data_IF_089463991632
#
_entry.id   IF_089463991632
#
_cell.length_a   1.000
_cell.length_b   1.000
_cell.length_c   1.000
_cell.angle_alpha   90.00
_cell.angle_beta   90.00
_cell.angle_gamma   90.00
#
_symmetry.space_group_name_H-M   'P 1'
#
loop_
_entity.id
_entity.type
_entity.pdbx_description
1 polymer ?
#
# COMPACT_ATOMS: atom_id res chain seq x y z
N UNK A 1 1.02 -32.64 58.45
CA UNK A 1 -0.39 -32.26 57.01
C UNK A 1 0.56 -32.38 56.12
N UNK A 2 0.94 -33.57 54.95
CA UNK A 2 1.40 -34.09 53.71
C UNK A 2 2.59 -33.62 53.51
N UNK A 3 4.00 -33.90 53.49
CA UNK A 3 4.35 -34.82 52.68
C UNK A 3 5.54 -34.05 51.29
N UNK A 4 6.32 -33.15 51.43
CA UNK A 4 7.84 -34.15 50.68
C UNK A 4 7.89 -35.05 49.39
N UNK A 5 8.23 -35.12 48.76
CA UNK A 5 9.92 -35.36 48.07
C UNK A 5 10.47 -35.28 46.79
N UNK A 6 11.64 -34.74 46.70
CA UNK A 6 12.84 -35.08 45.79
C UNK A 6 12.35 -35.32 44.38
N UNK A 7 14.10 -35.00 43.40
CA UNK A 7 14.53 -35.10 42.04
C UNK A 7 15.51 -36.43 42.31
N UNK A 8 15.79 -37.12 41.21
CA UNK A 8 17.02 -36.38 40.38
C UNK A 8 17.40 -36.96 38.97
N UNK A 9 18.04 -35.99 38.49
CA UNK A 9 19.11 -36.74 37.75
C UNK A 9 19.46 -37.53 36.95
N UNK A 10 19.52 -37.71 35.51
CA UNK A 10 20.89 -37.84 34.74
C UNK A 10 20.27 -38.60 33.23
N UNK A 11 21.76 -38.08 32.55
CA UNK A 11 22.71 -39.00 31.39
C UNK A 11 22.13 -39.88 30.29
N UNK A 12 22.10 -39.40 29.28
CA UNK A 12 23.13 -39.74 27.96
C UNK A 12 22.41 -41.14 26.95
N UNK A 13 22.44 -40.65 25.76
CA UNK A 13 22.61 -41.18 24.66
C UNK A 13 22.70 -40.81 23.27
N UNK A 14 24.57 -40.28 22.88
CA UNK A 14 24.48 -40.29 21.20
C UNK A 14 24.57 -41.46 21.24
N UNK A 15 24.53 -41.54 19.82
CA UNK A 15 24.56 -42.71 18.74
C UNK A 15 24.20 -41.98 17.22
N UNK A 16 25.07 -41.74 16.44
CA UNK A 16 26.14 -42.01 15.57
C UNK A 16 25.58 -42.34 14.26
N UNK A 17 26.44 -41.36 13.17
CA UNK A 17 26.64 -41.71 12.18
C UNK A 17 26.58 -42.78 11.29
N UNK A 18 26.25 -42.55 9.97
CA UNK A 18 26.18 -43.88 8.79
C UNK A 18 26.54 -43.13 7.41
N UNK A 19 27.87 -43.07 7.14
CA UNK A 19 28.06 -42.82 5.76
C UNK A 19 27.88 -44.40 5.39
N UNK A 20 27.71 -44.00 3.51
CA UNK A 20 27.51 -44.76 2.28
C UNK A 20 28.24 -43.94 1.36
N UNK A 21 29.50 -44.67 1.20
CA UNK A 21 29.84 -44.30 -0.03
C UNK A 21 28.84 -45.45 -1.63
N UNK A 22 29.47 -44.92 -2.55
CA UNK A 22 28.88 -45.89 -3.83
C UNK A 22 29.91 -46.58 -4.38
N UNK A 23 29.05 -48.05 -4.54
CA UNK A 23 30.08 -49.00 -5.23
C UNK A 23 29.13 -49.37 -6.57
N UNK A 24 30.44 -49.12 -7.68
CA UNK A 24 30.56 -49.52 -8.90
C UNK A 24 30.34 -50.57 -9.23
N UNK A 25 29.20 -51.15 -10.35
CA UNK A 25 29.91 -52.28 -11.55
C UNK A 25 28.74 -52.38 -12.49
N UNK A 26 29.41 -52.50 -13.76
CA UNK A 26 28.96 -52.98 -14.93
C UNK A 26 27.54 -53.48 -15.40
N UNK A 27 27.27 -53.01 -16.21
CA UNK A 27 26.81 -53.53 -17.95
C UNK A 27 26.62 -55.29 -17.84
N UNK A 28 25.47 -55.41 -18.56
CA UNK A 28 25.13 -56.56 -19.29
C UNK A 28 23.60 -56.04 -19.67
N UNK A 29 22.87 -55.63 -21.45
CA UNK A 29 23.20 -56.31 -22.24
C UNK A 29 21.88 -56.62 -22.92
N UNK A 30 21.75 -56.23 -24.28
CA UNK A 30 20.38 -56.45 -25.45
C UNK A 30 19.17 -56.42 -25.14
N UNK A 31 18.31 -56.61 -25.32
CA UNK A 31 17.57 -56.79 -27.30
C UNK A 31 16.45 -55.69 -27.38
N UNK A 32 16.69 -55.33 -29.04
CA UNK A 32 16.54 -54.21 -29.90
C UNK A 32 14.81 -54.46 -29.94
N UNK A 33 14.06 -53.46 -29.95
CA UNK A 33 12.81 -53.37 -31.09
C UNK A 33 12.80 -52.35 -31.39
N UNK A 34 12.60 -51.95 -32.86
CA UNK A 34 12.90 -50.40 -33.53
C UNK A 34 11.27 -50.30 -33.81
N UNK A 35 10.96 -49.38 -33.53
CA UNK A 35 9.72 -48.34 -33.64
C UNK A 35 10.36 -46.92 -34.07
N UNK A 36 10.02 -47.21 -35.86
CA UNK A 36 10.80 -45.94 -36.71
C UNK A 36 9.51 -44.52 -36.15
N UNK A 37 10.17 -43.68 -35.29
CA UNK A 37 9.69 -42.41 -34.88
C UNK A 37 10.31 -41.16 -35.98
N UNK A 38 8.98 -40.86 -36.97
CA UNK A 38 9.22 -39.71 -37.57
C UNK A 38 9.70 -38.81 -36.62
N UNK A 39 11.10 -38.21 -37.05
CA UNK A 39 11.39 -36.98 -36.74
C UNK A 39 10.86 -35.61 -36.97
N UNK A 40 10.09 -34.90 -36.02
CA UNK A 40 9.50 -33.59 -36.61
C UNK A 40 10.63 -32.47 -36.04
N UNK A 41 10.61 -31.92 -36.97
CA UNK A 41 12.00 -30.57 -36.42
C UNK A 41 11.65 -29.74 -35.27
N UNK A 42 12.41 -29.98 -33.82
CA UNK A 42 12.16 -28.85 -33.07
C UNK A 42 12.84 -27.85 -33.97
N UNK A 43 11.72 -26.79 -33.89
CA UNK A 43 11.73 -24.72 -33.65
C UNK A 43 12.60 -25.01 -32.42
N UNK A 44 13.68 -23.74 -32.59
CA UNK A 44 13.91 -23.34 -31.10
C UNK A 44 13.41 -22.54 -30.61
N UNK A 45 13.31 -22.28 -28.83
CA UNK A 45 12.47 -21.17 -28.64
C UNK A 45 12.95 -20.08 -29.00
N UNK A 46 12.16 -19.28 -29.54
CA UNK A 46 12.16 -17.62 -30.24
C UNK A 46 12.36 -17.14 -28.75
N UNK A 47 13.40 -16.12 -28.72
CA UNK A 47 13.78 -15.65 -27.74
C UNK A 47 12.98 -14.17 -27.86
N UNK A 48 11.91 -14.11 -26.98
CA UNK A 48 11.17 -12.77 -27.27
C UNK A 48 12.37 -12.07 -26.49
N UNK A 49 11.91 -10.47 -28.28
CA UNK A 49 13.00 -9.60 -28.61
C UNK A 49 12.67 -8.56 -27.26
N UNK A 50 13.69 -7.84 -27.01
CA UNK A 50 13.94 -7.16 -25.80
C UNK A 50 12.95 -6.38 -26.46
N UNK A 51 11.64 -5.91 -25.36
CA UNK A 51 11.19 -4.34 -25.54
C UNK A 51 11.90 -3.28 -25.45
N UNK A 52 11.95 -2.91 -26.55
CA UNK A 52 12.53 -1.18 -26.93
C UNK A 52 11.59 -0.65 -25.60
N UNK A 53 11.85 -0.08 -24.68
CA UNK A 53 11.39 0.68 -23.98
C UNK A 53 10.79 2.39 -25.03
N UNK A 54 9.83 2.46 -25.12
CA UNK A 54 9.65 3.94 -25.82
C UNK A 54 10.07 4.90 -24.96
N UNK A 55 10.06 6.14 -25.53
CA UNK A 55 11.31 6.72 -25.01
C UNK A 55 10.40 7.52 -24.32
N UNK A 56 10.45 7.44 -22.50
CA UNK A 56 9.81 8.39 -22.30
C UNK A 56 9.59 9.91 -23.24
N UNK A 57 8.62 10.39 -22.56
CA UNK A 57 7.56 11.51 -23.04
C UNK A 57 8.69 12.61 -22.37
N UNK A 58 8.45 13.93 -22.72
CA UNK A 58 9.69 15.23 -22.26
C UNK A 58 9.09 15.33 -20.68
N UNK A 59 9.67 14.97 -19.89
CA UNK A 59 10.32 15.17 -18.69
C UNK A 59 9.51 16.06 -18.00
N UNK A 60 8.28 16.19 -16.88
CA UNK A 60 7.34 17.33 -16.56
C UNK A 60 8.62 17.96 -16.26
N UNK A 61 8.37 19.44 -16.05
CA UNK A 61 8.99 20.02 -15.19
C UNK A 61 8.90 20.55 -13.68
N UNK A 62 10.03 20.85 -13.08
CA UNK A 62 10.06 21.14 -12.06
C UNK A 62 8.86 22.05 -11.14
N UNK A 63 8.52 23.41 -11.94
CA UNK A 63 6.98 23.77 -11.69
C UNK A 63 5.71 23.07 -12.20
N UNK A 64 6.24 21.95 -12.65
CA UNK A 64 4.54 21.22 -13.20
C UNK A 64 4.33 19.89 -12.17
N UNK A 65 5.94 19.58 -11.68
CA UNK A 65 5.66 18.44 -10.38
C UNK A 65 5.31 19.35 -9.58
N UNK A 66 5.80 20.46 -9.30
CA UNK A 66 5.18 21.21 -7.79
C UNK A 66 3.72 21.00 -8.03
N UNK A 67 3.12 22.02 -8.78
CA UNK A 67 2.08 22.18 -9.24
C UNK A 67 0.73 20.84 -8.64
N UNK A 68 1.63 19.61 -9.57
CA UNK A 68 0.98 18.40 -9.23
C UNK A 68 0.91 18.25 -7.80
N UNK A 69 2.00 18.21 -7.08
CA UNK A 69 1.96 18.11 -5.85
C UNK A 69 1.47 18.66 -5.20
N UNK A 70 0.88 19.62 -5.05
CA UNK A 70 0.32 20.69 -4.21
C UNK A 70 -0.82 20.99 -4.62
N UNK A 71 -1.65 20.20 -5.77
CA UNK A 71 -2.68 19.68 -5.99
C UNK A 71 -3.46 18.07 -5.46
N UNK A 72 -2.60 17.32 -5.27
CA UNK A 72 -2.65 15.98 -5.45
C UNK A 72 -3.98 16.37 -4.16
N UNK A 73 -4.86 15.39 -4.11
CA UNK A 73 -5.95 14.99 -3.15
C UNK A 73 -5.13 13.87 -2.22
N UNK A 74 -5.33 14.26 -1.07
CA UNK A 74 -4.57 14.05 0.31
C UNK A 74 -5.81 13.49 0.75
N UNK A 75 -6.17 11.81 0.56
CA UNK A 75 -6.82 10.54 1.18
C UNK A 75 -6.89 10.51 2.66
N UNK A 76 -7.45 11.41 3.10
CA UNK A 76 -7.48 11.43 4.43
C UNK A 76 -8.46 10.05 5.21
N UNK A 77 -9.24 10.02 4.23
CA UNK A 77 -10.32 8.75 4.97
C UNK A 77 -9.77 7.36 4.47
N UNK A 78 -8.96 7.48 3.45
CA UNK A 78 -8.17 5.97 3.17
C UNK A 78 -7.86 5.33 5.15
N UNK A 79 -7.13 6.68 5.62
CA UNK A 79 -6.07 6.16 7.13
C UNK A 79 -7.21 6.06 7.91
N UNK A 80 -8.32 6.48 8.26
CA UNK A 80 -9.10 6.03 8.81
C UNK A 80 -10.58 5.37 9.21
N UNK A 81 -11.02 5.20 7.63
CA UNK A 81 -12.15 4.31 7.16
C UNK A 81 -11.85 2.97 7.32
N UNK A 82 -10.42 2.54 6.82
CA UNK A 82 -10.29 1.21 6.27
C UNK A 82 -10.00 0.59 7.90
N UNK A 83 -10.53 -0.43 8.03
CA UNK A 83 -10.85 -1.38 9.47
C UNK A 83 -9.46 -1.94 9.64
N UNK A 84 -8.31 -1.93 8.59
CA UNK A 84 -7.22 -2.76 9.04
C UNK A 84 -6.04 -1.41 9.39
N UNK A 85 -6.45 -0.40 9.80
CA UNK A 85 -6.00 0.43 10.94
C UNK A 85 -5.93 0.72 12.11
N UNK A 86 -7.47 -0.05 12.87
CA UNK A 86 -7.58 -0.20 13.95
C UNK A 86 -6.84 -0.32 15.18
N UNK A 87 -5.67 -1.40 15.00
CA UNK A 87 -4.24 -1.55 15.73
C UNK A 87 -3.75 -0.51 15.52
N UNK A 88 -3.59 0.80 14.85
CA UNK A 88 -2.87 1.68 14.70
C UNK A 88 -3.29 2.65 15.78
N UNK A 89 -4.56 2.80 15.68
CA UNK A 89 -5.45 3.83 16.83
C UNK A 89 -4.82 4.26 18.08
N UNK A 90 -4.33 3.01 18.84
CA UNK A 90 -3.31 3.52 19.91
C UNK A 90 -2.49 3.43 19.85
N UNK A 91 -1.61 3.67 18.77
CA UNK A 91 0.11 4.50 18.92
C UNK A 91 -1.21 5.51 18.21
N UNK A 92 -1.40 5.93 17.50
CA UNK A 92 -1.57 7.13 17.28
C UNK A 92 -1.84 8.54 18.39
N UNK A 93 -3.00 7.92 18.98
CA UNK A 93 -3.37 8.55 20.18
C UNK A 93 -2.04 8.65 21.07
N UNK A 94 -0.74 7.57 21.26
CA UNK A 94 0.17 7.61 22.02
C UNK A 94 1.04 8.91 21.25
N UNK A 95 1.37 9.38 20.36
CA UNK A 95 2.04 9.57 19.68
C UNK A 95 1.46 11.18 19.89
N UNK A 96 0.51 11.56 19.53
CA UNK A 96 0.11 13.11 19.52
C UNK A 96 -0.20 13.42 21.41
N UNK A 97 -0.66 12.30 22.01
CA UNK A 97 -0.43 12.79 23.39
C UNK A 97 1.02 13.21 23.89
N UNK A 98 2.09 12.69 23.33
CA UNK A 98 3.31 12.79 23.64
C UNK A 98 3.95 13.99 23.14
N UNK A 99 3.30 14.44 21.99
CA UNK A 99 3.69 15.41 21.47
C UNK A 99 3.11 16.92 22.23
N UNK A 100 1.83 16.97 22.89
CA UNK A 100 1.02 18.13 23.51
C UNK A 100 1.95 17.59 25.06
N UNK A 101 2.06 16.85 25.53
CA UNK A 101 2.92 16.65 26.44
C UNK A 101 4.36 17.17 26.70
N UNK A 102 5.37 17.22 24.89
CA UNK A 102 6.51 17.87 25.17
C UNK A 102 6.61 19.00 25.43
N UNK A 103 5.30 19.56 24.75
CA UNK A 103 4.98 21.27 24.67
C UNK A 103 4.59 21.29 26.09
N UNK A 104 3.54 21.13 26.87
CA UNK A 104 3.78 21.02 28.34
C UNK A 104 4.64 20.80 29.07
N UNK A 105 5.92 20.14 29.42
CA UNK A 105 6.74 20.13 29.50
C UNK A 105 8.10 21.05 29.61
N UNK A 106 7.88 21.68 27.98
CA UNK A 106 8.42 22.73 27.92
C UNK A 106 7.73 24.20 28.76
N UNK A 107 6.45 24.54 28.47
CA UNK A 107 5.87 26.18 28.81
C UNK A 107 6.29 25.56 30.49
N UNK A 108 6.20 24.28 31.42
CA UNK A 108 6.31 24.17 32.75
C UNK A 108 7.89 24.50 33.28
N UNK A 109 9.09 23.95 32.40
CA UNK A 109 10.42 24.40 32.16
C UNK A 109 10.70 26.15 31.88
N UNK A 110 10.08 26.06 31.43
CA UNK A 110 9.97 27.67 30.69
C UNK A 110 9.09 28.61 31.91
N UNK A 111 8.35 27.93 33.18
CA UNK A 111 7.91 28.72 34.37
C UNK A 111 8.86 28.92 35.04
N UNK A 112 9.65 28.07 35.13
CA UNK A 112 10.65 27.80 36.12
C UNK A 112 11.89 28.46 36.05
N UNK A 113 12.27 28.94 34.75
CA UNK A 113 13.64 30.03 33.94
C UNK A 113 13.74 30.86 34.42
N UNK A 114 14.92 31.47 34.86
CA UNK A 114 15.26 32.81 35.37
C UNK A 114 14.58 33.76 33.81
N UNK A 115 14.88 33.69 32.64
CA UNK A 115 14.00 34.09 31.39
C UNK A 115 13.32 33.93 31.23
N UNK A 116 12.44 33.39 31.47
CA UNK A 116 10.77 32.69 31.71
C UNK A 116 10.03 33.84 31.86
N UNK A 117 8.59 33.79 31.63
CA UNK A 117 7.54 35.27 31.75
C UNK A 117 7.93 35.86 32.72
N UNK A 118 7.96 37.09 33.30
CA UNK A 118 8.04 37.94 34.38
C UNK A 118 6.35 38.57 34.74
N UNK A 119 5.63 38.39 36.18
CA UNK A 119 4.60 39.33 36.25
C UNK A 119 3.64 38.23 36.00
N UNK A 120 2.15 38.85 36.65
CA UNK A 120 1.34 37.92 36.93
C UNK A 120 0.43 37.61 36.11
N UNK A 121 0.16 38.29 34.83
CA UNK A 121 -0.26 38.45 33.27
C UNK A 121 -0.08 37.27 32.89
N UNK A 122 1.40 37.69 32.57
CA UNK A 122 1.98 36.05 31.61
C UNK A 122 2.43 34.76 32.24
N UNK A 123 2.39 34.94 33.34
CA UNK A 123 2.26 33.72 34.33
C UNK A 123 0.98 33.16 33.75
N UNK A 124 0.22 33.96 34.44
CA UNK A 124 -1.36 33.31 34.27
C UNK A 124 -1.84 33.01 33.06
N UNK A 125 -1.17 33.70 31.51
CA UNK A 125 -1.53 32.82 30.69
C UNK A 125 -0.78 31.33 30.36
N UNK A 126 0.86 31.29 30.65
CA UNK A 126 1.02 29.98 30.62
C UNK A 126 0.83 29.34 31.64
N UNK A 127 0.05 29.13 32.60
CA UNK A 127 -0.86 28.04 33.13
C UNK A 127 -2.31 27.68 32.52
N UNK A 128 -2.48 28.89 32.03
CA UNK A 128 -4.10 28.61 31.35
C UNK A 128 -3.62 27.75 29.81
N UNK A 129 -2.58 28.32 29.29
CA UNK A 129 -1.89 27.57 28.20
C UNK A 129 -1.84 25.84 28.74
N UNK A 130 -0.97 25.57 29.62
CA UNK A 130 -1.15 24.25 30.17
C UNK A 130 -2.31 23.74 30.75
N UNK A 131 -2.80 24.50 31.39
CA UNK A 131 -4.39 23.75 31.47
C UNK A 131 -4.66 23.21 30.46
N UNK A 132 -5.04 23.70 29.12
CA UNK A 132 -5.57 23.16 27.65
C UNK A 132 -4.69 22.51 27.26
N UNK A 133 -3.41 22.07 27.35
CA UNK A 133 -2.10 21.26 27.14
C UNK A 133 -2.98 20.00 27.64
N UNK A 134 -3.47 19.93 29.13
CA UNK A 134 -3.76 18.62 30.21
C UNK A 134 -4.58 18.34 29.57
N UNK A 135 -5.75 19.03 29.35
CA UNK A 135 -7.33 18.28 28.96
C UNK A 135 -7.15 17.98 27.59
N UNK A 136 -6.31 18.49 26.36
CA UNK A 136 -5.76 17.75 25.50
C UNK A 136 -5.42 16.47 25.76
N UNK A 137 -4.51 16.15 26.62
CA UNK A 137 -3.95 14.94 26.59
C UNK A 137 -4.89 13.94 27.16
N UNK A 138 -5.70 14.25 27.91
CA UNK A 138 -6.51 13.20 29.11
C UNK A 138 -7.97 12.92 27.30
N UNK A 139 -8.11 14.59 26.87
CA UNK A 139 -8.76 13.66 26.06
C UNK A 139 -8.14 12.87 24.65
N UNK A 140 -7.06 13.20 24.54
CA UNK A 140 -6.11 11.99 23.62
C UNK A 140 -6.07 10.54 23.25
N UNK A 141 -5.93 10.64 24.99
CA UNK A 141 -6.10 9.12 25.42
C UNK A 141 -7.25 8.58 25.78
N UNK A 142 -8.39 9.25 26.50
CA UNK A 142 -9.49 8.35 27.01
C UNK A 142 -10.84 8.32 26.02
N UNK A 143 -10.44 10.07 25.35
CA UNK A 143 -11.72 10.16 24.41
C UNK A 143 -11.64 9.64 22.92
N UNK A 144 -12.95 10.45 22.08
CA UNK A 144 -13.03 9.81 20.79
C UNK A 144 -11.55 10.61 19.96
N UNK A 145 -11.00 9.74 19.38
CA UNK A 145 -10.07 9.99 18.33
C UNK A 145 -10.37 11.08 17.11
N UNK A 146 -10.21 11.78 16.76
CA UNK A 146 -10.36 13.31 15.90
C UNK A 146 -10.75 12.44 14.57
N UNK A 147 -12.04 12.10 14.02
CA UNK A 147 -12.00 11.45 12.62
C UNK A 147 -12.49 12.73 11.51
N UNK A 148 -12.18 13.38 11.77
CA UNK A 148 -12.93 14.65 10.93
C UNK A 148 -11.48 15.45 10.63
N UNK A 149 -11.56 15.82 9.38
CA UNK A 149 -10.70 16.83 9.12
C UNK A 149 -10.68 18.39 9.83
N UNK A 150 -11.41 18.65 9.94
CA UNK A 150 -11.73 19.84 10.57
C UNK A 150 -11.00 19.97 12.11
N UNK A 151 -11.09 18.44 13.16
CA UNK A 151 -10.56 18.41 14.42
C UNK A 151 -9.04 18.84 14.17
N UNK A 152 -8.32 17.93 13.11
CA UNK A 152 -7.19 17.74 13.27
C UNK A 152 -6.97 19.45 12.56
N UNK A 153 -7.34 20.38 11.74
CA UNK A 153 -7.10 21.23 11.50
C UNK A 153 -7.00 22.48 12.87
N UNK A 154 -8.00 22.08 13.42
CA UNK A 154 -8.09 22.61 14.77
C UNK A 154 -6.98 22.68 16.13
N UNK A 155 -6.93 21.55 16.11
CA UNK A 155 -5.39 20.89 16.49
C UNK A 155 -4.36 21.47 16.20
N UNK A 156 -4.03 21.73 15.13
CA UNK A 156 -2.85 22.73 14.21
C UNK A 156 -2.67 23.89 14.73
N UNK A 157 -4.00 24.54 14.37
CA UNK A 157 -3.94 26.06 14.63
C UNK A 157 -3.77 25.67 16.50
N UNK A 158 -4.25 25.20 17.67
CA UNK A 158 -4.29 25.29 18.62
C UNK A 158 -2.68 24.82 18.65
N UNK A 159 -1.90 23.79 18.43
CA UNK A 159 -0.41 23.37 18.42
C UNK A 159 0.45 24.64 18.21
N UNK A 160 -0.03 25.47 16.39
CA UNK A 160 1.03 26.20 15.95
C UNK A 160 0.64 27.60 17.27
N UNK A 161 -0.34 28.41 16.87
CA UNK A 161 -0.44 29.79 17.68
C UNK A 161 -0.37 29.51 19.30
N UNK A 162 -0.56 28.02 20.06
CA UNK A 162 -0.56 27.92 21.76
C UNK A 162 0.90 27.72 21.59
N UNK A 163 1.78 27.14 20.64
CA UNK A 163 3.55 26.77 20.82
C UNK A 163 3.70 28.14 20.83
N UNK A 164 3.01 29.53 19.84
CA UNK A 164 3.85 30.65 19.18
C UNK A 164 3.51 31.48 20.85
N UNK A 165 2.38 31.57 21.06
CA UNK A 165 2.27 32.39 22.23
C UNK A 165 2.37 32.33 23.47
N UNK A 166 3.25 31.25 24.00
CA UNK A 166 3.97 30.47 25.07
C UNK A 166 5.14 31.18 24.57
N UNK A 167 5.94 30.88 23.67
CA UNK A 167 7.40 31.08 23.28
C UNK A 167 7.56 32.35 23.48
N UNK A 168 6.80 33.09 22.61
CA UNK A 168 6.87 34.77 22.66
C UNK A 168 6.96 35.43 24.11
N UNK A 169 6.64 34.74 25.16
CA UNK A 169 6.62 35.45 26.49
C UNK A 169 8.02 35.08 27.08
N UNK A 170 9.21 34.26 26.30
CA UNK A 170 10.49 34.39 27.00
C UNK A 170 11.55 35.53 26.50
N UNK A 171 12.61 35.62 26.86
CA UNK A 171 13.59 36.31 26.20
C UNK A 171 13.94 35.50 24.66
N UNK A 172 14.09 36.31 23.58
CA UNK A 172 14.28 35.81 22.42
C UNK A 172 14.84 34.88 21.98
N UNK A 173 16.12 35.63 22.88
CA UNK A 173 17.29 33.67 22.63
C UNK A 173 16.86 32.40 23.21
N UNK A 174 16.30 32.29 24.07
CA UNK A 174 15.41 30.95 25.10
C UNK A 174 14.12 30.61 23.99
N UNK A 175 13.51 31.96 23.13
CA UNK A 175 12.22 31.63 22.65
C UNK A 175 13.06 30.77 21.53
N UNK A 176 13.86 30.88 20.84
CA UNK A 176 14.25 30.24 19.64
C UNK A 176 14.62 28.95 19.47
N UNK A 177 14.79 28.39 20.85
CA UNK A 177 14.91 27.00 21.15
C UNK A 177 13.29 26.04 21.30
N UNK A 178 12.73 27.07 21.45
CA UNK A 178 11.15 26.35 22.01
C UNK A 178 10.55 26.08 20.34
N UNK A 179 11.15 26.95 18.96
CA UNK A 179 10.59 26.73 17.75
C UNK A 179 11.05 25.67 17.04
N UNK A 180 12.07 24.59 17.37
CA UNK A 180 12.45 23.33 16.94
C UNK A 180 10.85 22.31 17.38
N UNK A 181 10.07 22.57 18.02
CA UNK A 181 8.83 22.04 18.47
C UNK A 181 7.93 22.20 17.43
N UNK A 182 7.99 23.11 16.28
CA UNK A 182 7.22 23.11 15.65
C UNK A 182 7.36 22.24 14.14
N UNK A 183 8.64 21.39 14.56
CA UNK A 183 8.76 20.55 13.52
C UNK A 183 8.14 19.22 13.23
N UNK A 184 7.57 19.10 14.95
CA UNK A 184 7.00 18.31 15.38
C UNK A 184 5.36 18.31 14.89
N UNK A 185 4.96 19.33 15.09
CA UNK A 185 3.67 20.08 14.48
C UNK A 185 3.69 19.41 12.88
N UNK A 186 4.72 20.05 12.18
CA UNK A 186 4.73 19.69 10.68
C UNK A 186 4.86 18.62 9.72
N UNK A 187 5.49 17.43 11.03
CA UNK A 187 5.31 16.47 10.86
C UNK A 187 4.38 15.81 10.86
N UNK A 188 2.89 15.99 11.76
CA UNK A 188 1.94 15.71 11.74
C UNK A 188 1.08 15.86 10.46
N UNK A 189 1.50 16.90 10.50
CA UNK A 189 0.82 17.49 8.70
C UNK A 189 0.97 16.86 7.77
N UNK A 190 1.94 16.20 8.01
CA UNK A 190 2.54 16.02 6.73
C UNK A 190 1.87 14.41 6.61
N UNK A 191 1.49 13.79 7.59
CA UNK A 191 1.06 12.42 7.75
C UNK A 191 -1.00 12.55 7.22
N UNK A 192 -1.46 13.70 8.31
CA UNK A 192 -2.93 13.52 8.24
C UNK A 192 -3.68 14.82 7.79
N UNK A 193 -2.32 15.76 6.80
CA UNK A 193 -3.43 17.27 6.42
C UNK A 193 -3.13 17.32 5.36
N UNK A 194 -2.03 16.91 4.75
CA UNK A 194 -1.74 17.17 3.46
C UNK A 194 -1.02 18.24 2.96
N UNK A 195 -0.39 18.80 1.93
CA UNK A 195 0.82 19.65 1.70
C UNK A 195 0.61 21.03 1.56
N UNK A 196 -1.00 21.57 1.34
CA UNK A 196 -1.09 22.68 1.55
C UNK A 196 -1.35 23.46 2.98
N UNK A 197 -1.29 22.71 4.05
CA UNK A 197 -1.73 22.90 4.92
C UNK A 197 -0.22 22.85 6.00
N UNK A 198 0.93 21.47 5.30
CA UNK A 198 2.18 21.89 5.91
C UNK A 198 2.79 22.82 5.39
N UNK A 199 2.67 23.52 4.16
CA UNK A 199 2.95 24.70 3.63
C UNK A 199 2.43 25.91 4.38
N UNK A 200 1.32 26.05 5.00
CA UNK A 200 0.74 26.98 6.05
C UNK A 200 1.42 27.03 7.09
N UNK A 201 1.52 26.11 7.89
CA UNK A 201 2.00 25.69 8.82
C UNK A 201 3.52 26.40 8.91
N UNK A 202 4.53 25.73 7.93
CA UNK A 202 6.11 26.17 7.39
C UNK A 202 5.99 27.40 7.01
N UNK A 203 5.07 28.23 6.93
CA UNK A 203 5.20 29.73 6.50
C UNK A 203 4.77 30.13 7.89
N UNK A 204 3.66 29.91 8.40
CA UNK A 204 3.51 30.39 9.92
C UNK A 204 4.80 30.73 11.05
N UNK A 205 5.11 29.11 11.64
CA UNK A 205 6.77 28.58 12.08
C UNK A 205 7.84 29.51 11.89
N UNK A 206 8.17 29.56 10.57
CA UNK A 206 9.31 30.64 9.70
C UNK A 206 8.97 32.00 9.92
N UNK A 207 7.99 33.03 10.07
CA UNK A 207 7.58 34.22 10.47
C UNK A 207 7.94 34.18 12.03
N UNK A 208 6.95 33.32 12.87
CA UNK A 208 7.77 33.56 14.09
C UNK A 208 9.00 33.41 14.02
N UNK A 209 10.10 32.55 13.54
CA UNK A 209 11.16 32.44 13.67
C UNK A 209 12.05 33.55 13.39
N UNK A 210 11.58 34.03 12.21
CA UNK A 210 12.03 35.59 11.77
C UNK A 210 11.60 36.48 12.88
N UNK A 211 10.72 36.53 13.10
CA UNK A 211 10.64 37.79 14.13
C UNK A 211 11.09 37.35 15.88
N UNK A 212 11.15 36.52 16.35
CA UNK A 212 12.19 36.02 17.14
C UNK A 212 13.54 36.53 16.70
N UNK A 213 13.96 36.60 15.77
CA UNK A 213 15.33 36.91 15.35
C UNK A 213 15.39 38.28 15.26
N UNK A 214 14.75 38.68 14.52
CA UNK A 214 14.26 40.44 14.91
C UNK A 214 14.04 40.89 15.84
N UNK A 215 13.60 40.17 16.88
CA UNK A 215 13.34 41.22 18.41
C UNK A 215 14.86 40.76 19.06
N UNK A 216 15.36 39.86 19.00
CA UNK A 216 16.57 39.86 19.37
C UNK A 216 17.97 40.52 19.42
N UNK A 217 18.00 40.53 18.10
CA UNK A 217 18.54 41.56 17.50
C UNK A 217 18.51 43.41 17.70
N UNK A 218 16.64 43.70 17.60
CA UNK A 218 16.65 45.04 17.77
C UNK A 218 16.71 45.35 19.60
N UNK A 219 16.22 44.11 20.68
CA UNK A 219 16.97 44.48 21.94
C UNK A 219 18.13 44.21 21.97
N UNK A 220 19.26 44.04 21.08
CA UNK A 220 20.79 44.10 21.70
C UNK A 220 21.17 42.88 22.07
N UNK A 221 20.14 41.91 22.11
CA UNK A 221 20.65 40.38 22.48
C UNK A 221 21.50 39.91 21.66
N UNK A 222 21.92 39.99 20.71
CA UNK A 222 22.42 39.35 19.26
C UNK A 222 22.82 40.67 18.61
N UNK A 223 24.47 40.15 17.92
CA UNK A 223 24.65 40.76 16.61
C UNK A 223 23.87 40.65 15.61
N UNK A 224 23.84 41.50 14.29
CA UNK A 224 23.32 40.88 12.81
C UNK A 224 23.65 39.58 12.16
N UNK A 225 24.91 38.87 12.64
CA UNK A 225 25.15 37.50 11.92
C UNK A 225 24.87 36.82 12.98
N UNK A 226 24.63 37.05 14.47
CA UNK A 226 24.22 35.93 16.12
C UNK A 226 22.52 35.80 15.12
N UNK A 227 21.99 37.08 14.79
CA UNK A 227 20.82 36.88 14.48
C UNK A 227 20.05 36.43 13.51
N UNK A 228 20.79 36.27 11.87
CA UNK A 228 20.88 35.95 11.02
C UNK A 228 21.00 34.41 11.28
N UNK A 229 22.24 33.86 11.62
CA UNK A 229 22.35 32.93 11.63
C UNK A 229 21.61 31.60 12.51
N UNK A 230 21.01 32.21 13.31
CA UNK A 230 19.84 31.46 14.35
C UNK A 230 18.96 31.59 13.54
N UNK A 231 18.61 32.69 12.86
CA UNK A 231 17.10 32.28 11.61
C UNK A 231 17.24 30.85 10.79
N UNK A 232 18.58 30.97 9.92
CA UNK A 232 18.52 30.22 9.04
C UNK A 232 18.72 29.11 10.20
N UNK A 233 19.26 28.92 10.94
CA UNK A 233 19.78 27.43 11.11
C UNK A 233 18.19 26.88 12.24
N UNK A 234 17.20 27.88 12.77
CA UNK A 234 15.95 27.24 13.13
C UNK A 234 15.42 27.28 12.05
N UNK A 235 14.97 28.11 11.03
CA UNK A 235 13.55 27.84 10.17
C UNK A 235 14.41 26.72 9.21
N UNK A 236 15.74 26.17 8.96
CA UNK A 236 16.22 25.05 8.20
C UNK A 236 15.80 23.95 8.92
N UNK A 237 15.95 23.59 10.51
CA UNK A 237 15.72 22.85 10.86
C UNK A 237 14.20 22.41 11.00
N UNK A 238 13.31 23.71 11.20
CA UNK A 238 12.34 23.35 11.36
C UNK A 238 11.09 23.10 9.94
N UNK A 239 11.92 23.41 8.99
CA UNK A 239 11.64 23.16 7.50
C UNK A 239 11.68 21.71 6.79
N UNK A 240 12.91 21.52 7.49
CA UNK A 240 13.69 20.18 7.26
C UNK A 240 13.11 19.30 7.24
N UNK A 241 12.99 18.53 8.65
CA UNK A 241 12.34 17.27 9.24
C UNK A 241 10.68 17.21 8.35
N UNK A 242 9.69 18.38 8.46
CA UNK A 242 8.39 18.08 7.80
C UNK A 242 8.66 18.00 6.03
N UNK A 243 9.35 18.51 5.54
CA UNK A 243 9.95 18.41 4.30
C UNK A 243 10.20 17.32 3.27
N UNK A 244 11.03 16.66 3.94
CA UNK A 244 11.72 15.42 3.84
C UNK A 244 10.84 14.31 4.03
N UNK A 245 9.66 14.18 5.46
CA UNK A 245 9.09 13.71 5.65
C UNK A 245 7.66 13.22 4.95
N UNK A 246 7.63 14.97 4.15
CA UNK A 246 6.62 14.73 2.83
C UNK A 246 6.91 13.97 1.65
N UNK A 247 7.85 14.26 1.67
CA UNK A 247 8.79 13.64 0.25
C UNK A 247 8.95 12.47 0.10
N UNK A 248 9.20 11.53 1.33
CA UNK A 248 9.28 10.29 1.78
C UNK A 248 7.79 9.54 1.63
N UNK A 249 7.00 10.02 2.49
CA UNK A 249 5.46 9.79 2.32
C UNK A 249 4.90 9.85 0.76
N UNK A 250 5.28 10.73 0.30
CA UNK A 250 4.47 10.84 -1.14
C UNK A 250 5.28 9.93 -1.98
N UNK A 251 6.74 9.64 -1.66
CA UNK A 251 6.99 8.39 -2.47
C UNK A 251 6.53 7.29 -2.40
N UNK A 252 6.88 6.56 -1.25
CA UNK A 252 6.34 5.50 -0.41
C UNK A 252 4.55 5.17 -0.77
N UNK A 253 4.12 6.40 -0.48
CA UNK A 253 2.43 6.49 -1.21
C UNK A 253 2.22 6.18 -2.83
N UNK A 254 3.25 7.19 -3.59
CA UNK A 254 3.42 6.66 -4.75
C UNK A 254 3.75 5.13 -5.30
N UNK A 255 4.89 4.80 -4.96
CA UNK A 255 5.27 3.33 -5.09
C UNK A 255 4.13 2.25 -4.57
N UNK A 256 3.26 2.40 -3.69
CA UNK A 256 2.09 1.62 -3.60
C UNK A 256 1.02 1.84 -4.35
N UNK A 257 0.94 3.07 -4.64
CA UNK A 257 -0.26 3.20 -5.81
C UNK A 257 -0.08 2.82 -7.52
N UNK A 258 1.42 2.75 -7.84
CA UNK A 258 1.81 2.27 -8.69
C UNK A 258 2.45 0.66 -9.17
N UNK A 259 2.03 0.18 -7.39
CA UNK A 259 1.76 -1.43 -7.56
C UNK A 259 1.22 -2.04 -8.79
N UNK A 260 1.66 -2.47 -9.34
CA UNK A 260 0.59 -3.56 -10.22
C UNK A 260 0.23 -4.99 -9.99
N UNK A 261 0.52 -5.19 -8.66
CA UNK A 261 0.38 -6.75 -8.01
C UNK A 261 -0.32 -6.43 -6.65
N UNK A 262 -0.91 -7.49 -6.46
CA UNK A 262 -1.82 -7.66 -5.35
C UNK A 262 -1.42 -8.31 -4.53
N UNK A 263 -1.08 -7.68 -3.15
CA UNK A 263 -0.48 -8.28 -2.17
C UNK A 263 -0.69 -9.34 -1.46
N UNK A 264 -1.89 -9.50 -1.29
CA UNK A 264 -2.69 -10.60 -1.08
C UNK A 264 -2.19 -12.35 -1.81
N UNK A 265 -2.39 -12.13 -3.13
CA UNK A 265 -2.39 -13.12 -4.07
C UNK A 265 -1.25 -13.45 -5.26
N UNK A 266 -0.22 -12.10 -5.02
CA UNK A 266 0.81 -11.81 -6.04
C UNK A 266 0.87 -11.94 -7.31
N UNK A 267 -0.67 -11.82 -7.73
CA UNK A 267 -1.57 -11.69 -8.83
C UNK A 267 -1.49 -10.29 -9.65
N UNK A 268 -1.65 -10.08 -10.56
CA UNK A 268 -1.72 -8.73 -11.13
C UNK A 268 -2.87 -8.10 -10.44
N UNK A 269 -2.98 -6.76 -9.97
CA UNK A 269 -4.10 -6.38 -9.51
C UNK A 269 -5.19 -5.68 -10.62
N UNK A 270 -5.90 -5.22 -10.61
CA UNK A 270 -6.94 -4.32 -11.57
C UNK A 270 -6.20 -3.18 -12.66
N UNK A 271 -5.13 -2.53 -11.89
CA UNK A 271 -3.92 -1.51 -12.53
C UNK A 271 -3.26 -2.50 -13.40
N UNK A 272 -2.39 -3.80 -12.96
CA UNK A 272 -1.73 -4.19 -13.92
C UNK A 272 -2.14 -4.84 -14.93
N UNK A 273 -3.25 -5.34 -14.51
CA UNK A 273 -3.93 -5.88 -15.66
C UNK A 273 -4.42 -5.27 -17.02
N UNK A 274 -4.98 -3.96 -16.90
CA UNK A 274 -5.11 -2.93 -17.54
C UNK A 274 -3.80 -2.62 -18.38
N UNK A 275 -2.72 -2.55 -18.06
CA UNK A 275 -1.46 -2.14 -18.44
C UNK A 275 -1.20 -3.50 -19.15
N UNK A 276 -1.46 -5.09 -19.00
CA UNK A 276 -1.13 -5.67 -19.93
C UNK A 276 -1.52 -6.05 -20.94
N UNK A 277 -3.51 -5.93 -21.18
CA UNK A 277 -4.56 -5.77 -22.18
C UNK A 277 -3.50 -5.02 -23.22
N UNK A 278 -2.86 -4.05 -23.53
CA UNK A 278 -2.49 -3.17 -24.75
C UNK A 278 -1.40 -3.88 -25.05
N UNK A 279 -0.84 -4.49 -24.38
CA UNK A 279 0.53 -5.65 -24.69
C UNK A 279 -0.25 -6.86 -24.92
N UNK A 280 -1.13 -7.30 -24.72
CA UNK A 280 -1.83 -8.85 -25.14
C UNK A 280 -2.43 -8.74 -26.07
N UNK A 281 -3.34 -7.43 -26.75
CA UNK A 281 -3.80 -7.01 -27.86
C UNK A 281 -3.16 -6.94 -29.02
N UNK A 282 -1.93 -6.48 -28.77
CA UNK A 282 -0.93 -6.14 -29.69
C UNK A 282 -0.39 -7.20 -30.44
N UNK A 283 -0.06 -8.01 -29.41
CA UNK A 283 0.48 -9.57 -29.66
C UNK A 283 -0.25 -10.37 -30.29
N UNK A 284 -1.38 -10.13 -29.86
CA UNK A 284 -2.78 -11.08 -30.62
C UNK A 284 -3.24 -11.05 -31.89
N UNK A 285 -3.09 -9.69 -31.77
CA UNK A 285 -3.16 -9.13 -33.42
C UNK A 285 -2.22 -9.25 -34.26
N UNK A 286 -1.12 -8.89 -33.78
CA UNK A 286 0.10 -9.11 -35.11
C UNK A 286 0.65 -10.38 -35.59
N UNK A 287 0.27 -11.55 -34.44
CA UNK A 287 0.26 -12.82 -34.63
C UNK A 287 -0.91 -13.55 -35.09
N UNK A 288 -2.22 -12.86 -35.30
CA UNK A 288 -3.46 -13.68 -36.01
C UNK A 288 -3.81 -14.98 -34.75
N UNK A 289 -3.78 -14.18 -33.26
CA UNK A 289 -4.01 -15.36 -32.32
C UNK A 289 -5.50 -14.62 -31.71
N UNK A 290 -6.20 -15.72 -31.07
CA UNK A 290 -7.25 -15.57 -30.53
C UNK A 290 -7.11 -15.16 -29.04
N UNK A 291 -7.87 -13.32 -28.88
CA UNK A 291 -7.67 -12.97 -27.49
C UNK A 291 -8.97 -13.24 -26.49
N UNK A 292 -8.69 -14.05 -25.34
CA UNK A 292 -10.03 -14.63 -24.75
C UNK A 292 -9.58 -13.47 -22.81
N UNK A 293 -10.46 -12.97 -22.90
CA UNK A 293 -10.86 -12.56 -21.87
C UNK A 293 -11.97 -13.55 -20.73
N UNK A 294 -11.58 -13.56 -19.54
CA UNK A 294 -12.23 -14.92 -18.54
C UNK A 294 -12.38 -13.96 -17.19
N UNK A 295 -13.48 -13.69 -16.87
CA UNK A 295 -14.10 -13.61 -15.57
C UNK A 295 -14.65 -14.52 -14.52
N UNK A 296 -13.78 -14.30 -13.06
CA UNK A 296 -14.46 -16.08 -12.44
C UNK A 296 -14.62 -14.99 -10.92
N UNK A 297 -15.63 -16.02 -10.43
CA UNK A 297 -15.84 -15.44 -8.97
C UNK A 297 -16.02 -16.57 -7.76
N UNK A 298 -15.78 -16.59 -6.82
CA UNK A 298 -15.31 -17.70 -5.82
C UNK A 298 -17.29 -17.66 -5.36
N UNK A 299 -17.90 -18.90 -5.79
CA UNK A 299 -19.35 -19.04 -5.20
C UNK A 299 -19.28 -18.91 -3.82
N UNK A 300 -20.54 -18.23 -3.09
CA UNK A 300 -20.83 -18.26 -1.92
C UNK A 300 -19.49 -17.48 -0.94
N UNK A 301 -18.71 -17.05 -1.38
CA UNK A 301 -17.34 -16.80 -0.78
C UNK A 301 -17.81 -15.93 0.63
N UNK A 302 -19.05 -15.12 0.80
CA UNK A 302 -19.53 -14.39 1.69
C UNK A 302 -19.81 -15.49 2.88
N UNK A 303 -20.37 -16.57 2.62
CA UNK A 303 -20.94 -17.60 3.44
C UNK A 303 -19.65 -18.09 4.28
N UNK A 304 -18.34 -18.41 3.33
CA UNK A 304 -16.85 -19.17 4.10
C UNK A 304 -16.59 -18.06 5.48
N UNK A 305 -15.99 -16.55 4.65
CA UNK A 305 -16.03 -15.87 5.91
C UNK A 305 -17.05 -15.52 7.10
N UNK A 306 -18.34 -15.69 7.04
CA UNK A 306 -18.84 -15.31 7.77
C UNK A 306 -19.04 -16.77 8.69
N UNK A 307 -18.60 -18.08 8.45
CA UNK A 307 -18.05 -19.48 9.39
C UNK A 307 -16.69 -19.32 9.93
N UNK A 308 -15.60 -19.00 8.68
CA UNK A 308 -14.53 -19.59 9.42
C UNK A 308 -13.30 -18.46 9.22
N UNK A 309 -14.23 -16.93 9.47
CA UNK A 309 -13.64 -15.85 9.94
C UNK A 309 -12.60 -15.31 8.32
N UNK A 310 -12.48 -13.81 8.02
CA UNK A 310 -11.60 -13.58 7.05
C UNK A 310 -10.41 -14.16 6.62
N UNK A 311 -9.38 -14.41 8.05
CA UNK A 311 -7.67 -14.87 7.61
C UNK A 311 -8.10 -16.56 7.01
N UNK A 312 -9.33 -17.03 6.88
CA UNK A 312 -9.00 -18.17 6.40
C UNK A 312 -10.13 -18.35 5.07
N UNK A 313 -10.88 -16.92 4.97
CA UNK A 313 -11.24 -16.84 3.21
C UNK A 313 -10.30 -16.14 2.56
N UNK A 314 -9.23 -15.47 2.80
CA UNK A 314 -7.45 -15.08 2.19
C UNK A 314 -7.21 -15.94 2.51
N UNK A 315 -7.10 -17.65 2.79
CA UNK A 315 -6.49 -18.56 2.90
C UNK A 315 -7.07 -19.66 1.47
N UNK A 316 -8.34 -19.42 1.18
CA UNK A 316 -8.99 -19.60 -0.05
C UNK A 316 -8.82 -18.95 -1.06
N UNK A 317 -8.90 -17.27 -1.39
CA UNK A 317 -8.16 -16.60 -2.20
C UNK A 317 -7.34 -17.05 -2.78
N UNK A 318 -5.92 -17.31 -1.92
CA UNK A 318 -4.68 -17.36 -2.06
C UNK A 318 -4.82 -18.43 -2.74
N UNK A 319 -5.57 -20.27 -2.47
CA UNK A 319 -5.43 -21.13 -3.46
C UNK A 319 -6.18 -21.17 -4.32
N UNK A 320 -7.31 -20.30 -4.46
CA UNK A 320 -7.82 -20.20 -5.95
C UNK A 320 -6.60 -19.47 -6.56
N UNK A 321 -6.29 -18.60 -6.59
CA UNK A 321 -5.43 -17.80 -7.26
C UNK A 321 -4.39 -18.51 -7.76
N UNK A 322 -3.33 -19.46 -6.98
CA UNK A 322 -2.28 -20.10 -7.17
C UNK A 322 -2.91 -21.29 -8.35
N UNK A 323 -4.02 -21.52 -8.42
CA UNK A 323 -4.63 -22.75 -9.38
C UNK A 323 -5.36 -22.03 -10.46
N UNK A 324 -5.35 -20.55 -10.61
CA UNK A 324 -5.54 -19.76 -11.62
C UNK A 324 -4.42 -19.32 -12.19
N UNK A 325 -3.03 -18.95 -11.37
CA UNK A 325 -2.28 -19.19 -12.06
C UNK A 325 -1.36 -20.22 -12.82
N UNK A 326 -1.62 -21.56 -12.24
CA UNK A 326 -1.15 -22.39 -12.63
C UNK A 326 -2.06 -23.04 -13.96
N UNK A 327 -3.14 -22.83 -13.68
CA UNK A 327 -3.76 -23.39 -15.36
C UNK A 327 -3.85 -22.20 -15.96
N UNK A 328 -3.63 -20.86 -16.13
CA UNK A 328 -3.96 -20.41 -17.14
C UNK A 328 -2.96 -19.19 -17.31
N UNK A 329 -1.90 -18.85 -16.09
CA UNK A 329 -1.06 -18.28 -16.39
C UNK A 329 0.42 -18.28 -17.67
N UNK A 330 0.50 -19.08 -17.90
CA UNK A 330 1.14 -19.31 -19.28
C UNK A 330 0.68 -18.81 -20.90
N UNK A 331 -0.51 -19.02 -20.75
CA UNK A 331 -1.39 -18.78 -21.84
C UNK A 331 -1.52 -16.95 -21.43
N UNK A 332 -1.36 -16.11 -20.77
CA UNK A 332 -1.63 -14.66 -20.41
C UNK A 332 -1.10 -14.31 -19.03
N UNK A 333 -2.07 -13.35 -19.09
CA UNK A 333 -2.05 -12.37 -17.27
C UNK A 333 -3.52 -12.96 -16.51
N UNK A 334 -2.81 -13.30 -15.35
CA UNK A 334 -4.42 -13.62 -14.34
C UNK A 334 -3.53 -12.43 -13.16
N UNK A 335 -5.46 -11.54 -13.15
CA UNK A 335 -4.96 -10.47 -12.03
C UNK A 335 -6.37 -10.85 -10.96
N UNK A 336 -6.35 -10.52 -9.50
CA UNK A 336 -7.67 -10.12 -9.08
C UNK A 336 -7.53 -8.63 -9.00
N UNK A 337 -9.28 -8.34 -9.14
CA UNK A 337 -9.61 -7.38 -9.83
C UNK A 337 -11.15 -6.64 -8.22
N UNK A 338 -11.03 -8.12 -7.82
CA UNK A 338 -11.73 -7.57 -6.91
C UNK A 338 -11.84 -8.76 -5.06
N UNK A 339 -12.96 -8.88 -4.91
CA UNK A 339 -12.51 -9.24 -3.28
C UNK A 339 -12.56 -10.88 -3.30
N UNK A 340 -13.47 -10.97 -4.20
CA UNK A 340 -13.27 -12.60 -4.22
C UNK A 340 -13.20 -12.74 -6.38
N UNK A 341 -12.82 -11.69 -6.52
CA UNK A 341 -13.11 -11.81 -8.62
C UNK A 341 -11.69 -11.65 -8.71
N UNK A 342 -11.54 -12.60 -10.14
CA UNK A 342 -10.32 -12.91 -11.02
C UNK A 342 -10.64 -12.45 -11.68
N UNK A 343 -9.87 -11.95 -12.88
CA UNK A 343 -9.63 -11.63 -14.84
C UNK A 343 -8.72 -12.62 -15.22
N UNK A 344 -9.16 -13.23 -16.11
CA UNK A 344 -7.86 -13.11 -16.57
C UNK A 344 -7.81 -12.78 -18.60
N UNK A 345 -7.00 -12.41 -19.40
CA UNK A 345 -6.69 -12.40 -20.19
C UNK A 345 -5.42 -12.65 -21.02
N UNK A 346 -5.68 -13.86 -22.16
CA UNK A 346 -5.28 -15.05 -22.52
C UNK A 346 -4.74 -14.53 -24.24
N UNK A 347 -3.84 -15.29 -24.52
CA UNK A 347 -3.60 -15.07 -26.08
C UNK A 347 -3.19 -16.24 -26.30
N UNK A 348 -3.35 -17.24 -27.37
CA UNK A 348 -2.87 -18.26 -28.14
C UNK A 348 -4.06 -18.81 -28.95
N UNK A 349 -3.99 -20.01 -29.66
CA UNK A 349 -4.63 -20.45 -30.37
C UNK A 349 -6.16 -20.50 -29.85
N UNK A 350 -7.46 -20.04 -30.91
CA UNK A 350 -8.69 -20.33 -30.22
C UNK A 350 -9.36 -21.59 -29.98
N UNK A 351 -8.80 -23.06 -30.30
CA UNK A 351 -9.42 -23.76 -30.23
C UNK A 351 -9.30 -24.29 -28.55
N UNK A 352 -7.58 -24.11 -28.43
CA UNK A 352 -7.01 -24.45 -27.51
C UNK A 352 -7.23 -23.49 -25.87
N UNK A 353 -7.29 -22.54 -26.48
CA UNK A 353 -8.11 -21.35 -25.11
C UNK A 353 -9.60 -21.98 -24.91
N UNK A 354 -10.73 -22.29 -26.00
CA UNK A 354 -11.75 -22.78 -25.32
C UNK A 354 -11.71 -24.03 -24.79
N UNK A 355 -10.99 -25.09 -24.78
CA UNK A 355 -10.67 -26.00 -23.96
C UNK A 355 -10.11 -25.71 -22.84
N UNK A 356 -9.04 -24.63 -22.84
CA UNK A 356 -8.64 -24.11 -21.69
C UNK A 356 -9.43 -23.94 -20.68
N UNK A 357 -10.28 -22.59 -20.91
CA UNK A 357 -11.13 -21.92 -19.72
C UNK A 357 -12.70 -23.23 -19.57
N UNK A 358 -12.93 -24.20 -20.77
CA UNK A 358 -14.28 -24.48 -20.41
C UNK A 358 -13.60 -25.62 -19.00
N UNK A 359 -11.87 -25.97 -18.77
CA UNK A 359 -12.22 -26.28 -17.42
C UNK A 359 -12.37 -25.63 -16.51
N UNK A 360 -11.99 -24.53 -16.29
CA UNK A 360 -11.81 -23.67 -15.45
C UNK A 360 -12.34 -23.66 -13.76
N UNK A 361 -13.60 -24.43 -14.41
CA UNK A 361 -14.69 -24.37 -12.92
C UNK A 361 -14.90 -25.58 -12.14
N UNK A 362 -14.00 -26.93 -13.19
CA UNK A 362 -13.41 -28.25 -12.56
C UNK A 362 -12.02 -28.03 -11.93
N UNK A 363 -10.79 -27.61 -12.56
CA UNK A 363 -9.61 -27.52 -12.05
C UNK A 363 -9.18 -26.86 -10.92
N UNK A 364 -10.08 -25.60 -10.59
CA UNK A 364 -10.27 -24.89 -9.30
C UNK A 364 -11.06 -25.23 -8.15
N UNK A 365 -11.61 -26.33 -8.46
CA UNK A 365 -12.73 -26.86 -7.14
C UNK A 365 -11.86 -28.52 -7.25
N UNK A 366 -11.64 -28.35 -5.51
CA UNK A 366 -11.17 -29.49 -5.43
C UNK A 366 -11.52 -29.77 -3.99
N UNK A 367 -12.84 -30.86 -3.78
CA UNK A 367 -13.27 -31.22 -2.63
C UNK A 367 -12.67 -31.60 -1.23
N UNK A 368 -10.83 -32.17 -1.89
CA UNK A 368 -10.08 -32.29 -1.05
C UNK A 368 -9.50 -30.79 -0.43
N UNK A 369 -9.99 -30.14 -0.45
CA UNK A 369 -9.35 -28.43 0.45
C UNK A 369 -10.02 -28.40 1.74
N UNK A 370 -9.18 -28.11 2.53
CA UNK A 370 -9.76 -27.47 3.94
C UNK A 370 -11.02 -27.06 3.78
N UNK A 371 -11.20 -26.04 2.72
CA UNK A 371 -12.49 -25.15 2.55
C UNK A 371 -13.02 -25.39 1.12
N UNK A 372 -13.72 -26.39 0.88
CA UNK A 372 -13.98 -26.47 -0.47
C UNK A 372 -15.22 -26.02 -1.34
N UNK A 373 -14.47 -25.22 -2.21
CA UNK A 373 -15.28 -24.26 -3.02
C UNK A 373 -15.57 -24.51 -4.40
N UNK A 374 -16.40 -24.38 -4.99
CA UNK A 374 -16.61 -23.93 -6.21
C UNK A 374 -16.00 -22.23 -6.96
N UNK A 375 -16.13 -22.07 -8.32
CA UNK A 375 -16.17 -20.83 -8.88
C UNK A 375 -17.39 -21.10 -9.92
N UNK A 376 -17.44 -19.39 -10.41
CA UNK A 376 -18.53 -19.20 -11.86
C UNK A 376 -17.78 -18.80 -12.57
N UNK A 377 -17.60 -19.04 -13.78
CA UNK A 377 -16.99 -18.16 -14.92
C UNK A 377 -17.41 -17.85 -15.93
N UNK A 378 -17.34 -16.59 -16.72
CA UNK A 378 -17.90 -16.65 -18.00
C UNK A 378 -16.96 -15.67 -18.65
N UNK A 379 -16.60 -16.27 -20.03
CA UNK A 379 -15.55 -15.96 -21.04
C UNK A 379 -15.94 -15.56 -22.33
N UNK A 380 -15.08 -14.68 -22.91
CA UNK A 380 -15.24 -13.82 -24.30
C UNK A 380 -14.21 -14.13 -25.05
N UNK A 381 -14.18 -14.86 -26.14
CA UNK A 381 -13.50 -15.46 -27.32
C UNK A 381 -13.88 -14.30 -28.64
N UNK A 382 -12.40 -13.34 -28.30
CA UNK A 382 -12.66 -12.88 -29.75
C UNK A 382 -11.57 -13.38 -30.86
N UNK A 383 -11.80 -13.46 -31.88
CA UNK A 383 -11.04 -15.00 -32.91
C UNK A 383 -10.50 -13.54 -33.61
N UNK A 384 -9.60 -14.27 -34.10
CA UNK A 384 -8.64 -13.69 -35.21
C UNK A 384 -9.20 -12.88 -36.27
N UNK A 385 -10.22 -13.04 -36.95
CA UNK A 385 -10.81 -13.00 -37.59
C UNK A 385 -11.85 -11.88 -37.45
N UNK A 386 -12.23 -11.73 -36.40
CA UNK A 386 -13.40 -10.95 -35.86
C UNK A 386 -13.22 -9.45 -36.32
N UNK A 387 -14.30 -9.00 -36.58
CA UNK A 387 -14.37 -7.23 -36.80
C UNK A 387 -14.03 -6.54 -35.69
N UNK A 388 -14.21 -7.26 -34.91
CA UNK A 388 -13.75 -6.31 -33.11
C UNK A 388 -12.46 -5.88 -33.36
N UNK A 389 -10.92 -6.06 -33.93
CA UNK A 389 -10.21 -5.95 -33.78
C UNK A 389 -10.29 -4.93 -34.58
N UNK A 390 -10.91 -4.18 -35.37
CA UNK A 390 -10.94 -2.73 -36.37
C UNK A 390 -11.63 -1.58 -35.33
N UNK A 391 -12.27 -2.12 -33.84
CA UNK A 391 -12.25 -1.15 -32.94
C UNK A 391 -11.34 -0.73 -31.86
N UNK A 392 -10.38 -1.34 -31.97
CA UNK A 392 -9.28 -1.45 -31.46
C UNK A 392 -9.41 -1.92 -29.91
N UNK A 393 -8.33 -1.46 -28.60
CA UNK A 393 -8.70 -2.46 -27.36
C UNK A 393 -9.93 -2.15 -26.66
N UNK A 394 -10.87 -0.72 -26.86
CA UNK A 394 -11.89 -0.66 -26.31
C UNK A 394 -12.98 -1.57 -26.01
N UNK A 395 -12.62 -2.57 -27.18
CA UNK A 395 -13.42 -3.68 -27.15
C UNK A 395 -13.47 -4.55 -26.16
N UNK A 396 -12.32 -4.51 -25.44
CA UNK A 396 -11.97 -5.31 -24.60
C UNK A 396 -13.01 -4.89 -23.34
N UNK A 397 -13.33 -3.78 -22.74
CA UNK A 397 -14.13 -3.00 -22.13
C UNK A 397 -15.92 -3.59 -22.47
N UNK A 398 -16.45 -3.65 -23.93
CA UNK A 398 -17.43 -4.82 -23.90
C UNK A 398 -17.32 -6.12 -23.97
N UNK A 399 -16.12 -6.76 -24.25
CA UNK A 399 -16.13 -8.30 -23.64
C UNK A 399 -16.15 -8.62 -22.41
N UNK A 400 -15.60 -7.56 -21.79
CA UNK A 400 -15.82 -7.45 -20.00
C UNK A 400 -16.86 -7.36 -19.43
N UNK A 401 -18.12 -6.70 -20.10
CA UNK A 401 -19.79 -6.46 -19.68
C UNK A 401 -20.33 -8.12 -20.23
N UNK A 402 -20.15 -8.67 -20.90
CA UNK A 402 -20.34 -9.52 -21.56
C UNK A 402 -20.01 -10.63 -20.90
N UNK A 403 -18.61 -10.93 -20.49
CA UNK A 403 -17.83 -12.02 -20.00
C UNK A 403 -19.10 -12.16 -18.30
N UNK A 404 -18.80 -10.40 -17.43
CA UNK A 404 -19.58 -10.54 -16.92
C UNK A 404 -20.99 -11.49 -16.28
N UNK A 405 -21.61 -11.04 -17.49
CA UNK A 405 -23.20 -11.48 -17.74
C UNK A 405 -23.19 -13.00 -17.79
N UNK A 406 -22.12 -13.36 -18.15
CA UNK A 406 -22.24 -14.71 -18.39
C UNK A 406 -21.45 -15.92 -16.90
N UNK A 407 -20.73 -14.76 -16.38
CA UNK A 407 -20.68 -15.13 -15.15
C UNK A 407 -21.46 -15.14 -14.16
N UNK A 408 -21.78 -14.39 -14.53
CA UNK A 408 -23.62 -14.26 -13.43
C UNK A 408 -24.83 -14.79 -13.93
N UNK A 409 -24.79 -15.13 -15.19
CA UNK A 409 -25.55 -16.45 -15.36
C UNK A 409 -25.21 -17.44 -15.10
N UNK A 410 -23.69 -17.81 -14.75
CA UNK A 410 -23.56 -19.47 -14.44
C UNK A 410 -23.54 -19.11 -12.55
N UNK A 411 -23.52 -18.52 -12.49
CA UNK A 411 -23.94 -18.17 -10.81
C UNK A 411 -25.59 -18.27 -10.53
N UNK A 412 -26.14 -17.68 -10.99
CA UNK A 412 -27.64 -18.13 -11.29
C UNK A 412 -28.06 -19.05 -11.59
N UNK A 413 -27.70 -20.37 -12.19
CA UNK A 413 -27.79 -21.38 -13.08
C UNK A 413 -27.22 -22.57 -11.65
N UNK A 414 -26.96 -22.26 -10.49
CA UNK A 414 -26.08 -23.05 -9.88
C UNK A 414 -24.91 -23.05 -9.46
N UNK A 415 -24.41 -22.14 -9.87
CA UNK A 415 -22.87 -21.60 -9.44
C UNK A 415 -22.18 -23.16 -10.20
N UNK A 416 -20.86 -23.04 -9.93
CA UNK A 416 -19.52 -24.32 -10.47
C UNK A 416 -19.13 -24.96 -12.13
N UNK A 417 -19.49 -23.52 -12.71
CA UNK A 417 -19.12 -23.77 -13.92
C UNK A 417 -18.86 -22.59 -15.07
N UNK A 418 -17.96 -23.00 -15.62
CA UNK A 418 -17.85 -21.73 -17.39
C UNK A 418 -19.05 -22.13 -17.66
N UNK A 419 -19.54 -20.61 -18.42
CA UNK A 419 -20.13 -19.93 -20.14
C UNK A 419 -19.13 -19.11 -21.04
N UNK A 420 -19.40 -19.49 -22.45
CA UNK A 420 -18.20 -19.14 -22.95
C UNK A 420 -19.51 -18.56 -24.27
N UNK A 421 -18.82 -17.63 -24.67
CA UNK A 421 -19.53 -17.07 -25.49
C UNK A 421 -17.92 -16.55 -26.87
N UNK A 422 -18.38 -16.25 -28.37
CA UNK A 422 -17.48 -16.54 -28.94
C UNK A 422 -17.99 -15.09 -29.90
N UNK A 423 -17.28 -13.80 -29.98
CA UNK A 423 -17.23 -13.24 -31.23
C UNK A 423 -16.75 -13.52 -32.61
N UNK A 424 -17.95 -14.50 -33.14
CA UNK A 424 -17.49 -14.19 -34.49
C UNK A 424 -17.78 -12.92 -35.66
N UNK A 425 -17.70 -12.99 -36.66
CA UNK A 425 -17.85 -11.91 -37.25
C UNK A 425 -19.28 -11.55 -37.71
#
# INVERSE_FOLDING_TARGET
MHEDFRSPVARHGERSNASLRPRSMRAHGATRSRHRKRSTPLLPPRSISSTTVPPLGPQPSAAQVLRHWFAAPHDFDWIFVHKSTRPLHRLIRVVFASCVALYAVVSILMLASPNGPTGSGPVAYVLFILVLQFATIVWLLVGPLPDRKWQLVAFLVFGDVGLASVILLDVPTSALIGTFLFALTGSMCTFFLGPRLLVAHLVFANLVIVYIGVAAYTQGLWGPWDAIAAVLVAGGATSGVPIFAQIAWSLVCEDARQSEIDPLTRLKNRRGLQNAIEDLWTVAHGEQLALVLVLVDIDRFKSVNDRYGHDQGDAVIVLVADRLRDHLGTSGVVARTGGEEFVAVLVGEAEQLCELVAEVSGTLTNRSDPIPVTVSAGAVVIAPDSDAWTAGVDVVNDATRVADSLMYRAKADGGNRTMLETMWP
#
